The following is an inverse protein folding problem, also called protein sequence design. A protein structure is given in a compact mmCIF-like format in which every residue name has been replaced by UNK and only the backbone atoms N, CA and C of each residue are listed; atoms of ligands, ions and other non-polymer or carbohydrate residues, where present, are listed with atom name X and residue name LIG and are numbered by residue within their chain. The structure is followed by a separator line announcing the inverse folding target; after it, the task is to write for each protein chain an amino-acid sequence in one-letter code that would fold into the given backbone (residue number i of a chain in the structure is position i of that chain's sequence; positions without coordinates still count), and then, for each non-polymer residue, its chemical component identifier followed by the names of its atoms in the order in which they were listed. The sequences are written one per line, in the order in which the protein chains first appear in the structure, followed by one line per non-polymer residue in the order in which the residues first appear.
data_IF_919574986300
#
_entry.id   IF_919574986300
#
_cell.length_a   1.000
_cell.length_b   1.000
_cell.length_c   1.000
_cell.angle_alpha   90.00
_cell.angle_beta   90.00
_cell.angle_gamma   90.00
#
_symmetry.space_group_name_H-M   'P 1'
#
loop_
_entity.id
_entity.type
_entity.pdbx_description
1 polymer ?
#
# COMPACT_ATOMS: atom_id res chain seq x y z
N UNK A 1 15.89 9.48 -38.92
CA UNK A 1 17.70 10.12 -38.70
C UNK A 1 17.72 11.83 -38.55
N UNK A 2 18.33 12.17 -36.95
CA UNK A 2 18.09 13.63 -36.55
C UNK A 2 19.03 14.09 -37.84
N UNK A 3 18.84 15.59 -38.48
CA UNK A 3 19.33 16.65 -38.92
C UNK A 3 20.20 17.25 -38.14
N UNK A 4 21.20 17.45 -38.47
CA UNK A 4 22.15 18.73 -37.62
C UNK A 4 22.06 20.27 -38.22
N UNK A 5 21.32 20.86 -37.59
CA UNK A 5 21.04 22.56 -38.10
C UNK A 5 22.21 23.69 -37.61
N UNK A 6 22.86 23.25 -37.14
CA UNK A 6 23.94 24.15 -36.65
C UNK A 6 24.28 23.95 -34.77
N UNK A 7 25.42 25.28 -35.05
CA UNK A 7 25.35 25.76 -33.27
C UNK A 7 24.25 26.76 -32.72
N UNK A 8 23.81 26.41 -31.68
CA UNK A 8 23.09 26.99 -30.84
C UNK A 8 23.71 27.78 -29.31
N UNK A 9 23.31 28.93 -28.88
CA UNK A 9 24.04 29.81 -27.72
C UNK A 9 23.06 29.12 -26.34
N UNK A 10 21.88 28.19 -26.95
CA UNK A 10 21.11 28.08 -25.93
C UNK A 10 21.74 26.78 -24.89
N UNK A 11 21.60 26.54 -23.49
CA UNK A 11 21.66 25.66 -22.74
C UNK A 11 21.66 24.42 -23.49
N UNK A 12 22.61 23.29 -22.83
CA UNK A 12 22.31 21.94 -23.48
C UNK A 12 20.76 21.46 -23.15
N UNK A 13 19.84 20.71 -23.95
CA UNK A 13 18.50 20.49 -23.16
C UNK A 13 17.66 19.30 -24.57
N UNK A 14 16.99 19.40 -24.21
CA UNK A 14 15.81 18.86 -25.51
C UNK A 14 14.72 19.58 -25.19
N UNK A 15 14.22 20.10 -26.53
CA UNK A 15 12.92 20.48 -26.93
C UNK A 15 11.61 19.69 -27.54
N UNK A 16 11.00 19.56 -27.12
CA UNK A 16 10.02 18.54 -27.83
C UNK A 16 8.45 18.55 -27.49
N UNK A 17 7.73 19.00 -28.98
CA UNK A 17 6.08 19.37 -29.15
C UNK A 17 5.80 18.84 -29.85
N UNK A 18 4.34 18.46 -29.74
CA UNK A 18 3.86 17.69 -30.58
C UNK A 18 2.15 17.72 -30.74
N UNK A 19 1.63 16.94 -31.37
CA UNK A 19 -0.09 17.52 -31.71
C UNK A 19 -0.35 16.20 -31.16
N UNK A 20 -1.64 16.29 -30.81
CA UNK A 20 -2.19 14.84 -31.06
C UNK A 20 -2.92 14.29 -32.14
N UNK A 21 -2.86 13.60 -32.43
CA UNK A 21 -3.59 12.97 -33.47
C UNK A 21 -5.17 12.98 -34.12
N UNK A 22 -5.79 13.73 -35.29
CA UNK A 22 -6.89 14.43 -34.95
C UNK A 22 -7.50 13.29 -35.72
N UNK A 23 -7.14 11.92 -36.48
CA UNK A 23 -7.78 10.91 -36.99
C UNK A 23 -7.93 9.90 -35.90
N UNK A 24 -7.07 9.65 -34.79
CA UNK A 24 -7.36 9.14 -33.40
C UNK A 24 -7.67 10.16 -32.06
N UNK A 25 -7.97 10.96 -32.64
CA UNK A 25 -8.23 12.07 -30.65
C UNK A 25 -9.41 12.88 -31.19
N UNK A 26 -10.31 12.42 -30.77
CA UNK A 26 -11.67 13.86 -30.82
C UNK A 26 -10.71 15.35 -31.12
N UNK A 27 -10.98 16.36 -31.83
CA UNK A 27 -10.92 17.40 -32.13
C UNK A 27 -10.85 18.62 -30.86
N UNK A 28 -11.91 17.63 -29.51
CA UNK A 28 -12.14 18.39 -27.80
C UNK A 28 -11.02 17.63 -27.01
N UNK A 29 -10.17 16.81 -27.48
CA UNK A 29 -9.53 16.55 -26.83
C UNK A 29 -8.16 17.40 -26.28
N UNK A 30 -8.01 17.30 -24.78
CA UNK A 30 -7.14 18.47 -24.11
C UNK A 30 -6.55 17.29 -23.01
N UNK A 31 -5.25 17.99 -22.84
CA UNK A 31 -4.08 17.49 -21.68
C UNK A 31 -4.75 17.57 -20.56
N UNK A 32 -5.18 17.02 -19.28
CA UNK A 32 -5.29 17.42 -18.17
C UNK A 32 -4.55 17.28 -16.91
N UNK A 33 -4.31 18.76 -16.61
CA UNK A 33 -3.39 19.58 -15.78
C UNK A 33 -3.01 18.54 -14.88
N UNK A 34 -3.84 18.30 -14.18
CA UNK A 34 -3.73 17.19 -12.69
C UNK A 34 -3.35 15.99 -13.02
N UNK A 35 -3.07 15.36 -13.87
CA UNK A 35 -2.49 13.91 -14.06
C UNK A 35 -1.11 14.32 -14.39
N UNK A 36 -0.51 15.51 -15.31
CA UNK A 36 0.79 15.86 -15.21
C UNK A 36 1.65 16.39 -13.80
N UNK A 37 0.31 17.14 -13.44
CA UNK A 37 1.34 17.65 -11.90
C UNK A 37 1.43 16.51 -11.13
N UNK A 38 0.44 15.48 -10.93
CA UNK A 38 0.53 13.96 -10.33
C UNK A 38 1.68 13.31 -10.93
N UNK A 39 2.14 13.65 -11.59
CA UNK A 39 3.51 13.10 -12.30
C UNK A 39 4.29 13.64 -11.98
N UNK A 40 4.51 14.94 -12.04
CA UNK A 40 5.44 15.61 -11.74
C UNK A 40 5.64 15.79 -10.00
N UNK A 41 4.73 15.44 -9.33
CA UNK A 41 4.70 15.32 -7.90
C UNK A 41 5.66 13.78 -7.68
N UNK A 42 5.55 12.91 -8.16
CA UNK A 42 6.05 11.39 -7.85
C UNK A 42 7.38 11.37 -8.81
N UNK A 43 7.46 12.10 -9.80
CA UNK A 43 8.88 12.26 -10.25
C UNK A 43 10.18 12.91 -8.86
N UNK A 44 9.67 13.91 -8.43
CA UNK A 44 10.50 14.94 -7.58
C UNK A 44 10.74 14.00 -6.72
N UNK A 45 9.51 13.06 -6.04
CA UNK A 45 10.01 12.45 -4.84
C UNK A 45 10.94 11.26 -5.26
N UNK A 46 10.59 10.47 -5.82
CA UNK A 46 11.54 9.34 -6.42
C UNK A 46 12.78 10.10 -7.14
N UNK A 47 13.17 11.22 -7.24
CA UNK A 47 14.69 11.66 -7.60
C UNK A 47 14.87 12.62 -6.90
N UNK A 48 15.26 12.52 -5.95
CA UNK A 48 15.67 13.66 -5.11
C UNK A 48 16.80 15.23 -5.55
N UNK A 49 16.30 15.83 -5.25
CA UNK A 49 16.66 17.36 -5.82
C UNK A 49 16.61 17.90 -7.44
N UNK A 50 15.60 16.64 -8.04
CA UNK A 50 15.11 16.94 -9.42
C UNK A 50 14.19 17.91 -9.04
N UNK A 51 13.98 19.19 -9.79
CA UNK A 51 13.26 20.14 -10.11
C UNK A 51 12.75 20.31 -11.32
N UNK A 52 11.67 19.69 -11.49
CA UNK A 52 10.38 19.98 -12.33
C UNK A 52 9.67 21.36 -12.40
N UNK A 53 9.54 21.54 -13.59
CA UNK A 53 8.59 22.54 -13.89
C UNK A 53 7.78 22.19 -14.49
N UNK A 54 5.78 22.91 -14.50
CA UNK A 54 4.90 22.58 -14.77
C UNK A 54 3.90 23.56 -14.84
N UNK A 55 3.47 24.72 -15.93
CA UNK A 55 2.41 25.60 -15.86
C UNK A 55 3.14 26.74 -14.54
N UNK A 56 4.19 27.18 -14.68
CA UNK A 56 5.11 27.83 -13.89
C UNK A 56 5.30 27.66 -12.37
N UNK A 57 4.59 26.38 -11.89
CA UNK A 57 4.82 25.73 -10.90
C UNK A 57 6.14 24.65 -11.05
N UNK A 58 7.16 25.29 -9.64
CA UNK A 58 8.36 24.07 -9.76
C UNK A 58 8.01 23.26 -8.41
N UNK A 59 7.78 21.76 -8.85
CA UNK A 59 8.23 20.30 -8.07
C UNK A 59 9.56 20.44 -7.40
N UNK A 60 10.12 20.06 -6.47
CA UNK A 60 10.84 19.34 -6.11
C UNK A 60 10.84 19.09 -4.93
N UNK A 61 11.23 17.52 -4.69
CA UNK A 61 11.62 17.24 -2.87
C UNK A 61 13.02 17.06 -2.44
N UNK A 62 13.57 17.10 -1.28
CA UNK A 62 14.83 16.56 -0.93
C UNK A 62 14.84 15.21 -0.06
N UNK A 63 13.62 15.01 0.65
CA UNK A 63 13.51 13.93 1.27
C UNK A 63 12.64 12.61 0.84
N UNK A 64 12.65 12.92 -0.45
CA UNK A 64 11.98 11.55 -1.10
C UNK A 64 10.52 11.28 -0.83
N UNK A 65 10.89 9.78 -0.20
CA UNK A 65 9.60 9.11 -0.34
C UNK A 65 8.90 9.30 1.10
N UNK A 66 9.82 10.00 1.94
CA UNK A 66 9.51 10.87 2.99
C UNK A 66 8.47 11.68 3.05
N UNK A 67 9.05 12.86 1.69
CA UNK A 67 8.04 14.25 1.71
C UNK A 67 6.80 13.68 0.96
N UNK A 68 6.96 12.63 0.39
CA UNK A 68 5.43 11.72 -0.26
C UNK A 68 4.75 11.45 0.49
N UNK A 69 4.97 10.74 2.00
CA UNK A 69 3.91 10.70 2.82
C UNK A 69 3.66 11.52 4.01
N UNK A 70 4.86 12.68 3.85
CA UNK A 70 4.43 13.96 4.45
C UNK A 70 2.48 14.69 4.07
N UNK A 71 3.15 14.66 2.38
CA UNK A 71 1.97 14.98 1.90
C UNK A 71 0.88 14.27 1.61
N UNK A 72 1.00 12.86 1.32
CA UNK A 72 -0.54 12.07 1.55
C UNK A 72 -0.82 11.99 2.71
N UNK A 73 -0.59 12.08 3.70
CA UNK A 73 -1.62 12.33 4.94
C UNK A 73 -2.13 13.16 5.49
N UNK A 74 -3.09 13.21 5.21
CA UNK A 74 -4.44 14.31 6.32
C UNK A 74 -4.26 14.41 7.30
N UNK A 75 -3.38 13.66 8.41
CA UNK A 75 -3.33 13.59 9.66
C UNK A 75 -2.05 13.20 10.18
N UNK A 76 -1.95 14.18 11.25
CA UNK A 76 -0.47 13.41 11.92
C UNK A 76 0.05 12.27 12.26
N UNK A 77 1.10 11.91 12.27
CA UNK A 77 1.29 10.12 12.01
C UNK A 77 1.90 10.09 13.51
N UNK A 78 0.93 8.62 13.99
CA UNK A 78 1.49 8.75 15.21
C UNK A 78 2.74 8.54 16.38
N UNK A 79 3.87 8.60 15.11
CA UNK A 79 5.29 8.58 15.48
C UNK A 79 6.07 9.06 14.31
N UNK A 80 7.13 9.55 14.34
CA UNK A 80 7.95 10.03 13.01
C UNK A 80 8.03 8.97 11.95
N UNK A 81 7.75 9.62 10.79
CA UNK A 81 7.77 8.87 9.57
C UNK A 81 9.43 7.96 9.81
N UNK A 82 9.01 6.78 9.27
CA UNK A 82 10.43 5.68 9.32
C UNK A 82 10.61 5.91 8.48
N UNK A 83 11.91 6.51 7.82
CA UNK A 83 12.60 6.13 6.28
C UNK A 83 13.85 5.40 6.32
N UNK A 84 13.95 4.43 5.27
CA UNK A 84 14.81 3.94 4.86
C UNK A 84 15.26 3.60 3.61
N UNK A 85 16.83 3.93 3.41
CA UNK A 85 16.98 3.81 2.32
C UNK A 85 18.52 2.97 2.14
N UNK A 86 18.56 2.34 0.85
CA UNK A 86 19.30 1.05 0.52
C UNK A 86 19.81 1.17 -1.00
N UNK A 87 20.54 0.37 -1.44
CA UNK A 87 20.72 0.73 -3.23
C UNK A 87 19.81 0.20 -3.98
N UNK A 88 19.06 0.82 -4.56
CA UNK A 88 18.08 0.16 -5.38
C UNK A 88 16.89 -0.42 -4.62
N UNK A 89 16.88 0.65 -3.72
CA UNK A 89 15.54 0.26 -2.62
C UNK A 89 15.22 1.48 -1.60
N UNK A 90 14.15 2.27 -1.47
CA UNK A 90 13.74 3.34 -0.40
C UNK A 90 12.39 2.88 0.08
N UNK A 91 12.08 3.18 1.20
CA UNK A 91 10.68 2.47 1.70
C UNK A 91 10.89 3.76 3.24
N UNK A 92 9.49 4.49 3.12
CA UNK A 92 9.57 5.38 3.97
C UNK A 92 7.74 4.86 4.58
N UNK A 93 7.60 4.56 5.88
CA UNK A 93 6.34 4.18 6.28
C UNK A 93 5.71 4.77 7.95
N UNK A 94 4.76 5.07 8.43
CA UNK A 94 4.36 5.26 9.73
C UNK A 94 2.68 4.56 10.27
N UNK A 95 2.48 4.71 10.92
CA UNK A 95 0.82 4.69 10.87
C UNK A 95 0.07 5.75 11.20
N UNK A 96 -1.37 6.11 10.57
CA UNK A 96 -2.11 6.97 10.90
C UNK A 96 -3.34 6.70 11.53
N UNK A 97 -4.25 7.70 11.19
CA UNK A 97 -5.52 7.62 12.13
C UNK A 97 -6.52 6.77 11.38
N UNK A 98 -6.23 6.49 10.17
CA UNK A 98 -7.60 5.77 8.82
C UNK A 98 -7.42 4.30 9.50
N UNK A 99 -8.58 4.22 8.74
CA UNK A 99 -9.20 2.35 8.24
C UNK A 99 -8.02 2.10 7.21
N UNK A 100 -7.71 0.95 7.47
CA UNK A 100 -6.72 -0.27 6.38
C UNK A 100 -5.80 0.61 6.44
N UNK A 101 -5.06 -0.23 5.37
CA UNK A 101 -3.34 0.20 4.21
C UNK A 101 -3.63 1.10 3.37
N UNK A 102 -2.37 1.95 3.37
CA UNK A 102 -2.32 2.74 2.17
C UNK A 102 -1.42 2.74 2.19
N UNK A 103 -0.97 2.45 0.16
CA UNK A 103 0.16 1.66 -0.26
C UNK A 103 1.21 2.78 -1.55
N UNK A 104 1.80 2.86 -1.69
CA UNK A 104 2.03 3.67 -2.26
C UNK A 104 3.35 3.45 -3.24
N UNK A 105 3.31 2.04 -4.36
CA UNK A 105 4.73 1.49 -4.88
C UNK A 105 4.99 2.07 -5.97
N UNK A 106 6.49 2.05 -6.18
CA UNK A 106 7.27 2.35 -7.79
C UNK A 106 7.91 1.29 -7.87
N UNK A 107 7.94 1.04 -9.26
CA UNK A 107 9.58 0.23 -9.95
C UNK A 107 9.36 0.81 -10.90
N UNK A 108 11.05 1.31 -10.66
CA UNK A 108 12.16 2.29 -11.61
C UNK A 108 11.25 3.80 -12.11
N UNK A 109 10.97 3.91 -11.23
CA UNK A 109 10.07 5.32 -11.74
C UNK A 109 8.63 5.22 -11.46
N UNK A 110 7.67 3.90 -12.30
CA UNK A 110 6.55 3.90 -12.30
C UNK A 110 5.87 3.46 -11.00
N UNK A 111 4.99 4.30 -10.86
CA UNK A 111 3.97 4.32 -10.04
C UNK A 111 2.85 2.91 -10.22
N UNK A 112 3.03 1.80 -9.17
CA UNK A 112 2.25 0.55 -9.40
C UNK A 112 0.68 0.50 -8.76
N UNK A 113 -0.05 1.32 -9.11
CA UNK A 113 -1.27 1.60 -8.76
C UNK A 113 -1.94 0.40 -7.78
N UNK A 114 -1.45 -1.22 -8.50
CA UNK A 114 -2.14 -2.40 -8.04
C UNK A 114 -0.89 -2.93 -7.40
N UNK A 115 -0.31 -2.44 -7.01
CA UNK A 115 1.06 -3.31 -6.37
C UNK A 115 2.05 -3.70 -7.19
N UNK A 116 2.05 -4.90 -6.62
CA UNK A 116 3.11 -5.97 -7.34
C UNK A 116 3.90 -6.71 -6.05
N UNK A 117 4.93 -7.86 -6.86
CA UNK A 117 5.72 -8.91 -6.23
C UNK A 117 6.64 -7.88 -5.13
N UNK A 118 6.75 -6.55 -5.43
CA UNK A 118 8.02 -6.19 -3.70
C UNK A 118 6.75 -5.57 -3.04
N UNK A 119 5.79 -4.75 -3.47
CA UNK A 119 5.04 -4.51 -2.20
C UNK A 119 4.12 -5.74 -1.29
N UNK A 120 3.69 -6.52 -1.95
CA UNK A 120 3.76 -8.20 -1.12
C UNK A 120 4.98 -8.49 -0.20
N UNK A 121 5.96 -8.38 -0.62
CA UNK A 121 7.20 -8.83 0.35
C UNK A 121 7.43 -7.32 1.03
N UNK A 122 7.61 -6.71 1.51
CA UNK A 122 7.15 -5.34 2.12
C UNK A 122 6.41 -5.34 3.20
N UNK A 123 5.27 -6.27 2.45
CA UNK A 123 4.01 -6.29 3.86
C UNK A 123 4.15 -7.54 4.49
N UNK A 124 5.10 -8.62 4.00
CA UNK A 124 5.33 -9.27 4.68
C UNK A 124 7.03 -9.38 5.52
N UNK A 125 7.79 -8.71 5.08
CA UNK A 125 9.07 -8.39 5.91
C UNK A 125 8.85 -6.99 7.15
N UNK A 126 7.98 -6.37 6.98
CA UNK A 126 7.42 -5.45 8.14
C UNK A 126 7.03 -6.43 9.14
N UNK A 127 6.13 -7.25 8.94
CA UNK A 127 5.58 -8.10 9.86
C UNK A 127 6.41 -9.11 10.33
N UNK A 128 7.03 -10.10 10.05
CA UNK A 128 8.06 -10.67 10.17
C UNK A 128 9.42 -9.43 11.00
N UNK A 129 10.01 -8.79 10.77
CA UNK A 129 10.74 -8.56 11.81
C UNK A 129 10.25 -7.53 13.15
N UNK A 130 8.94 -6.95 13.05
CA UNK A 130 8.19 -6.29 13.90
C UNK A 130 8.19 -7.75 14.91
N UNK A 131 7.89 -8.68 14.54
CA UNK A 131 7.74 -10.05 15.54
C UNK A 131 9.18 -10.21 16.07
N UNK A 132 10.05 -10.40 15.30
CA UNK A 132 11.70 -10.42 15.92
C UNK A 132 12.08 -9.73 16.90
N UNK A 133 11.57 -8.14 16.28
CA UNK A 133 12.11 -7.12 16.93
C UNK A 133 11.80 -7.53 18.58
N UNK A 134 10.18 -7.58 18.34
CA UNK A 134 9.09 -7.09 19.85
C UNK A 134 9.23 -8.52 20.54
N UNK A 135 9.54 -9.72 19.95
CA UNK A 135 9.77 -11.63 20.71
C UNK A 135 8.99 -11.46 20.90
N UNK A 136 7.61 -11.27 19.88
CA UNK A 136 6.19 -11.03 20.27
C UNK A 136 5.60 -11.64 18.32
N UNK A 137 4.33 -12.45 18.82
CA UNK A 137 3.55 -13.06 17.53
C UNK A 137 2.75 -12.45 17.44
N UNK A 138 2.51 -11.04 16.81
CA UNK A 138 1.30 -10.33 16.74
C UNK A 138 0.85 -10.51 15.45
N UNK A 139 -0.79 -10.72 15.36
CA UNK A 139 -1.28 -10.43 14.00
C UNK A 139 -1.28 -9.48 13.11
N UNK A 140 -0.84 -10.50 11.68
CA UNK A 140 -0.41 -9.32 10.44
C UNK A 140 -1.43 -8.10 10.06
N UNK A 141 -2.73 -8.52 11.07
CA UNK A 141 -3.29 -7.40 10.52
C UNK A 141 -3.52 -6.06 11.64
N UNK A 142 -2.92 -6.46 12.84
CA UNK A 142 -2.62 -5.39 13.99
C UNK A 142 -1.46 -4.79 13.40
N UNK A 143 -0.70 -5.61 12.83
CA UNK A 143 0.53 -4.58 12.75
C UNK A 143 0.43 -3.67 11.66
N UNK A 144 0.04 -4.29 10.33
CA UNK A 144 -1.08 -3.58 9.48
C UNK A 144 -1.99 -2.64 9.52
N UNK A 145 -3.08 -3.17 10.28
CA UNK A 145 -3.68 -1.70 10.44
C UNK A 145 -3.50 -0.13 10.60
N UNK A 146 -4.07 0.72 9.97
CA UNK A 146 -3.42 1.85 9.62
C UNK A 146 -2.59 2.02 9.01
N UNK A 147 -1.63 1.66 8.52
CA UNK A 147 -0.04 1.48 8.04
C UNK A 147 -0.04 2.33 6.54
N UNK A 148 0.37 3.21 6.61
CA UNK A 148 0.90 4.45 5.42
C UNK A 148 2.20 4.04 5.02
N UNK A 149 2.41 3.70 3.93
CA UNK A 149 3.88 2.92 3.64
C UNK A 149 4.29 3.34 1.80
N UNK A 150 5.32 3.91 1.59
CA UNK A 150 5.41 4.15 0.39
C UNK A 150 6.99 2.98 0.41
N UNK A 151 7.32 2.93 -1.00
CA UNK A 151 8.13 1.39 -1.68
C UNK A 151 8.80 1.95 -2.73
N UNK A 152 10.18 1.92 -3.36
CA UNK A 152 10.44 2.12 -4.62
C UNK A 152 11.37 1.13 -4.97
N UNK A 153 11.98 0.60 -5.89
CA UNK A 153 12.82 -0.51 -5.81
C UNK A 153 12.86 0.02 -7.55
N UNK A 154 14.12 -0.38 -7.85
CA UNK A 154 15.09 -0.89 -9.10
C UNK A 154 15.07 -2.21 -9.47
N UNK A 155 14.44 -2.41 -10.18
CA UNK A 155 14.51 -3.83 -11.47
C UNK A 155 15.26 -3.88 -12.68
N UNK A 156 16.14 -4.96 -12.79
CA UNK A 156 16.65 -4.95 -14.25
C UNK A 156 15.86 -5.85 -15.03
N UNK A 157 14.91 -4.96 -16.04
CA UNK A 157 14.35 -5.80 -16.85
C UNK A 157 12.75 -6.40 -16.38
N UNK A 158 12.24 -5.37 -15.57
CA UNK A 158 10.73 -5.56 -15.23
C UNK A 158 9.89 -6.11 -15.56
N UNK A 159 9.34 -7.02 -15.41
CA UNK A 159 8.17 -7.64 -16.51
C UNK A 159 6.79 -7.21 -15.61
N UNK A 160 5.83 -6.62 -15.93
CA UNK A 160 4.55 -5.72 -15.51
C UNK A 160 3.09 -6.94 -16.22
N UNK A 161 2.58 -6.75 -15.16
CA UNK A 161 0.73 -7.76 -15.58
C UNK A 161 0.16 -7.41 -16.64
N UNK A 162 0.63 -5.99 -16.99
CA UNK A 162 -0.01 -5.73 -18.34
C UNK A 162 0.66 -4.58 -18.55
N UNK A 163 -0.01 -3.78 -19.87
CA UNK A 163 1.30 -2.57 -20.54
C UNK A 163 1.11 -1.30 -19.82
N UNK A 164 -0.41 -1.12 -19.14
CA UNK A 164 -0.25 -0.04 -18.38
C UNK A 164 0.53 0.09 -17.13
N UNK A 165 1.56 -0.86 -16.83
CA UNK A 165 2.46 -1.33 -15.63
C UNK A 165 1.84 -0.95 -14.20
N UNK A 166 0.98 -1.21 -14.16
CA UNK A 166 0.33 -0.49 -12.60
C UNK A 166 0.08 -2.52 -11.82
N UNK A 167 1.19 -2.85 -11.75
CA UNK A 167 1.50 -4.02 -11.20
C UNK A 167 2.31 -4.54 -11.76
N UNK A 168 3.36 -4.73 -10.74
CA UNK A 168 5.07 -5.30 -11.17
C UNK A 168 4.80 -7.11 -10.69
N UNK A 169 4.78 -7.66 -12.14
CA UNK A 169 4.64 -9.39 -12.11
C UNK A 169 6.28 -10.12 -11.83
N UNK A 170 7.34 -9.44 -11.85
CA UNK A 170 8.69 -10.17 -11.43
C UNK A 170 8.98 -10.52 -10.33
N UNK A 171 9.60 -11.94 -10.30
CA UNK A 171 9.94 -12.42 -9.03
C UNK A 171 11.19 -12.26 -8.40
N UNK A 172 12.40 -11.52 -9.56
CA UNK A 172 13.98 -11.14 -9.14
C UNK A 172 13.53 -10.03 -9.13
N UNK A 173 14.41 -9.59 -9.05
CA UNK A 173 15.69 -7.84 -9.03
C UNK A 173 16.16 -8.28 -10.26
N UNK A 174 17.07 -9.21 -10.72
CA UNK A 174 17.10 -9.30 -12.26
C UNK A 174 17.42 -10.75 -12.61
N UNK A 175 17.56 -10.89 -14.29
CA UNK A 175 17.42 -12.35 -14.51
C UNK A 175 18.15 -13.31 -14.10
N UNK A 176 19.27 -12.78 -13.31
CA UNK A 176 19.90 -14.00 -12.64
C UNK A 176 20.23 -13.53 -11.00
N UNK A 177 19.36 -12.44 -10.55
CA UNK A 177 19.71 -12.29 -9.48
C UNK A 177 18.82 -12.44 -8.13
N UNK A 178 18.64 -12.39 -7.05
CA UNK A 178 18.01 -12.67 -5.78
C UNK A 178 16.44 -12.46 -6.41
N UNK A 179 15.54 -13.48 -5.39
CA UNK A 179 14.37 -12.94 -5.50
C UNK A 179 13.71 -11.63 -4.71
N UNK A 180 13.44 -11.01 -5.28
CA UNK A 180 12.47 -9.60 -4.66
C UNK A 180 11.65 -9.58 -3.06
N UNK A 181 11.52 -10.70 -3.31
CA UNK A 181 11.00 -11.34 -1.59
C UNK A 181 12.29 -11.15 -0.65
N UNK A 182 13.64 -11.82 -0.90
CA UNK A 182 14.86 -11.88 -0.51
C UNK A 182 15.35 -10.63 -0.55
N UNK A 183 15.25 -10.06 -1.24
CA UNK A 183 15.73 -8.26 -1.37
C UNK A 183 15.05 -7.41 -0.53
N UNK A 184 14.10 -7.21 -0.23
CA UNK A 184 13.39 -6.57 0.60
C UNK A 184 13.04 -6.57 1.50
N UNK A 185 12.97 -8.34 2.29
CA UNK A 185 13.18 -9.09 3.05
C UNK A 185 14.00 -8.63 4.30
N UNK A 186 15.61 -9.11 3.23
CA UNK A 186 17.05 -8.75 4.13
C UNK A 186 17.11 -7.26 4.30
N UNK A 187 16.90 -6.39 3.29
CA UNK A 187 17.05 -4.43 3.46
C UNK A 187 16.13 -4.73 4.85
N UNK A 188 14.98 -4.58 4.69
CA UNK A 188 14.00 -4.49 5.60
C UNK A 188 14.15 -4.72 7.04
N UNK A 189 14.84 -6.17 7.50
CA UNK A 189 15.18 -7.05 8.14
C UNK A 189 16.26 -6.21 9.05
N UNK A 190 17.42 -5.47 8.32
CA UNK A 190 18.41 -4.84 8.49
C UNK A 190 18.23 -3.56 9.10
N UNK A 191 17.59 -3.17 7.99
CA UNK A 191 17.33 -1.38 8.37
C UNK A 191 16.33 -1.46 9.37
N UNK A 192 15.14 -1.81 9.49
CA UNK A 192 14.50 -1.58 10.18
C UNK A 192 15.04 -1.68 11.72
N UNK A 193 15.20 -3.13 12.25
CA UNK A 193 15.91 -3.54 13.20
C UNK A 193 16.80 -2.73 13.43
N UNK A 194 17.73 -1.89 13.25
CA UNK A 194 19.27 -1.01 13.36
C UNK A 194 18.18 0.51 13.61
N UNK A 195 17.45 0.98 12.60
CA UNK A 195 16.30 2.07 13.47
C UNK A 195 15.78 2.17 14.35
N UNK A 196 14.91 0.94 14.80
CA UNK A 196 14.27 0.91 16.13
C UNK A 196 15.08 0.72 17.40
N UNK A 197 16.02 0.27 17.16
CA UNK A 197 17.12 0.26 18.38
C UNK A 197 17.82 1.73 18.41
N UNK A 198 18.10 2.55 17.50
CA UNK A 198 18.44 3.77 17.40
C UNK A 198 17.36 4.39 17.99
N UNK A 199 15.98 4.53 18.04
CA UNK A 199 15.00 5.03 18.19
C UNK A 199 13.90 4.81 19.00
N UNK A 200 14.33 4.20 20.05
CA UNK A 200 13.59 3.57 21.44
C UNK A 200 11.93 3.94 21.89
N UNK A 201 12.40 5.61 21.42
CA UNK A 201 10.40 6.13 21.50
C UNK A 201 9.94 6.01 20.61
N UNK A 202 10.06 6.01 19.29
CA UNK A 202 9.38 4.93 18.16
C UNK A 202 8.82 3.98 17.95
N UNK A 203 9.91 2.98 18.27
CA UNK A 203 10.03 1.29 18.84
C UNK A 203 8.66 1.53 19.64
N UNK A 204 8.87 2.36 21.39
CA UNK A 204 7.52 2.28 21.96
C UNK A 204 6.03 2.48 21.64
N UNK A 205 6.29 3.42 20.51
CA UNK A 205 4.69 4.23 19.89
C UNK A 205 4.41 3.19 19.34
N UNK A 206 5.03 2.65 18.21
CA UNK A 206 5.36 1.45 17.48
C UNK A 206 4.42 0.22 17.73
N UNK A 207 5.05 -0.20 18.99
CA UNK A 207 4.88 -1.40 19.81
C UNK A 207 3.12 -0.68 20.55
N UNK A 208 2.90 0.61 20.75
CA UNK A 208 1.64 0.26 21.88
C UNK A 208 0.66 0.80 20.47
N UNK A 209 0.84 1.14 19.31
CA UNK A 209 -0.21 1.24 18.12
C UNK A 209 -0.84 -0.46 18.05
N UNK A 210 0.37 -1.22 17.88
CA UNK A 210 0.10 -2.73 17.81
C UNK A 210 -0.88 -3.47 18.91
N UNK A 211 -0.43 -3.11 20.13
CA UNK A 211 -1.43 -3.39 21.37
C UNK A 211 -2.63 -2.62 21.09
N UNK A 212 -2.90 -1.58 20.76
CA UNK A 212 -4.17 -1.04 20.72
C UNK A 212 -5.16 -1.44 19.08
N UNK A 213 -4.53 -1.83 18.14
CA UNK A 213 -5.19 -2.46 17.23
C UNK A 213 -5.58 -4.12 17.36
N UNK A 214 -4.88 -4.84 18.31
CA UNK A 214 -4.81 -6.12 19.06
C UNK A 214 -5.67 -6.17 19.63
N UNK A 215 -5.89 -5.59 20.61
CA UNK A 215 -7.45 -4.75 21.61
C UNK A 215 -8.60 -4.58 20.60
N UNK A 216 -8.89 -3.72 20.00
CA UNK A 216 -9.93 -3.22 19.29
C UNK A 216 -10.34 -4.75 18.11
N UNK A 217 -9.15 -5.24 17.66
CA UNK A 217 -9.99 -6.26 16.93
C UNK A 217 -10.70 -7.20 18.48
N UNK A 218 -9.67 -7.52 19.54
CA UNK A 218 -10.34 -8.75 20.39
C UNK A 218 -11.71 -8.43 20.98
N UNK A 219 -11.96 -7.01 20.63
CA UNK A 219 -13.22 -6.10 21.70
C UNK A 219 -14.39 -6.51 20.54
N UNK A 220 -13.83 -6.16 19.00
CA UNK A 220 -14.65 -6.10 17.91
C UNK A 220 -15.32 -7.64 18.03
N UNK A 221 -14.21 -8.66 18.15
CA UNK A 221 -14.62 -9.89 17.51
C UNK A 221 -15.78 -10.16 18.74
N UNK A 222 -15.24 -10.10 20.29
CA UNK A 222 -16.16 -10.41 21.48
C UNK A 222 -17.71 -9.56 21.24
N UNK A 223 -18.08 -8.25 20.85
CA UNK A 223 -19.40 -7.74 20.21
C UNK A 223 -19.70 -8.36 18.99
N UNK A 224 -19.16 -9.18 17.96
CA UNK A 224 -19.96 -9.68 16.53
C UNK A 224 -20.43 -11.36 17.30
N UNK A 225 -19.31 -11.70 18.28
CA UNK A 225 -19.54 -13.42 18.96
C UNK A 225 -21.11 -12.88 19.79
N UNK A 226 -21.13 -12.22 20.47
CA UNK A 226 -22.52 -11.70 21.30
C UNK A 226 -23.63 -11.22 20.12
N UNK A 227 -23.49 -10.64 19.62
CA UNK A 227 -24.62 -10.04 18.30
C UNK A 227 -24.96 -11.51 17.63
N UNK A 228 -23.92 -12.70 17.22
CA UNK A 228 -24.64 -14.29 16.61
C UNK A 228 -25.04 -14.66 17.62
N UNK A 229 -24.66 -14.93 18.85
CA UNK A 229 -25.73 -15.65 20.02
C UNK A 229 -26.82 -15.28 20.20
N UNK A 230 -26.81 -13.73 20.18
CA UNK A 230 -28.28 -13.10 20.69
C UNK A 230 -29.00 -13.08 19.40
N UNK A 231 -29.14 -13.26 18.60
CA UNK A 231 -29.38 -13.70 16.75
C UNK A 231 -30.00 -14.91 16.92
N UNK A 232 -29.29 -15.59 17.53
CA UNK A 232 -29.70 -17.45 17.66
C UNK A 232 -30.53 -17.51 18.98
N UNK A 233 -30.53 -16.48 19.85
CA UNK A 233 -31.57 -16.68 21.20
C UNK A 233 -32.67 -16.10 20.77
N UNK A 234 -32.89 -15.10 19.87
CA UNK A 234 -33.94 -14.14 19.35
C UNK A 234 -34.53 -15.22 18.56
N UNK A 235 -35.46 -16.13 19.47
CA UNK A 235 -36.10 -16.86 18.57
C UNK A 235 -37.25 -15.84 18.50
N UNK A 236 -37.87 -16.19 16.51
CA UNK A 236 -39.15 -15.17 16.60
C UNK A 236 -40.24 -15.71 17.39
N UNK A 237 -40.34 -14.72 18.31
CA UNK A 237 -42.20 -15.27 19.24
C UNK A 237 -43.01 -14.39 18.52
N UNK A 238 -43.51 -15.10 17.49
CA UNK A 238 -44.91 -14.85 17.19
C UNK A 238 -45.41 -15.46 18.21
N UNK A 239 -46.32 -14.59 18.58
CA UNK A 239 -47.74 -14.84 20.00
C UNK A 239 -48.75 -15.91 19.09
N UNK A 240 -48.76 -15.68 17.01
CA UNK A 240 -49.51 -16.11 16.65
C UNK A 240 -49.39 -17.52 15.99
N UNK A 241 -47.67 -17.97 15.84
CA UNK A 241 -46.99 -18.75 15.12
C UNK A 241 -46.40 -19.88 16.21
N UNK A 242 -46.99 -20.79 16.28
CA UNK A 242 -46.28 -21.61 17.41
C UNK A 242 -45.44 -22.50 16.24
N UNK A 243 -43.87 -22.44 16.50
CA UNK A 243 -42.71 -23.30 15.83
C UNK A 243 -42.70 -24.72 16.43
N UNK A 244 -42.62 -25.57 15.63
CA UNK A 244 -43.02 -27.03 15.20
C UNK A 244 -41.51 -26.95 16.74
N UNK A 245 -42.18 -28.15 17.31
CA UNK A 245 -41.15 -29.36 17.92
C UNK A 245 -40.43 -30.07 17.02
N UNK A 246 -40.57 -30.69 16.05
CA UNK A 246 -39.07 -31.27 15.51
C UNK A 246 -39.48 -30.78 14.06
N UNK A 247 -38.32 -29.82 13.95
CA UNK A 247 -38.19 -29.70 12.29
C UNK A 247 -37.80 -30.24 11.26
N UNK A 248 -38.77 -30.32 9.94
CA UNK A 248 -38.18 -31.39 8.64
C UNK A 248 -37.12 -31.43 8.43
N UNK A 249 -36.27 -30.65 8.73
CA UNK A 249 -34.64 -30.44 8.47
C UNK A 249 -34.06 -31.21 9.80
N UNK A 250 -34.27 -31.04 10.95
CA UNK A 250 -33.68 -32.05 11.57
C UNK A 250 -33.24 -33.13 11.94
N UNK A 251 -32.36 -34.08 12.67
CA UNK A 251 -31.80 -35.25 12.77
C UNK A 251 -32.91 -36.77 13.32
N UNK A 252 -33.72 -35.80 13.81
CA UNK A 252 -35.04 -36.42 14.66
C UNK A 252 -35.60 -37.33 13.90
N UNK A 253 -36.10 -38.72 14.63
CA UNK A 253 -36.91 -39.89 14.11
C UNK A 253 -38.31 -39.17 13.51
N UNK A 254 -38.38 -38.17 14.01
CA UNK A 254 -40.04 -38.17 13.92
C UNK A 254 -40.01 -36.39 12.73
N UNK A 255 -39.17 -36.28 12.39
CA UNK A 255 -38.81 -35.35 11.11
C UNK A 255 -39.75 -35.49 9.94
N UNK A 256 -40.28 -36.30 9.46
CA UNK A 256 -40.84 -36.90 8.46
C UNK A 256 -42.36 -36.78 8.67
N UNK A 257 -42.61 -36.13 10.20
CA UNK A 257 -44.04 -36.91 10.76
C UNK A 257 -44.27 -34.79 10.51
N UNK A 258 -43.50 -34.19 10.40
CA UNK A 258 -43.70 -32.55 10.80
C UNK A 258 -44.60 -31.86 9.65
N UNK A 259 -45.79 -31.15 9.50
CA UNK A 259 -45.88 -30.67 8.45
C UNK A 259 -46.36 -29.35 8.40
N UNK A 260 -46.51 -28.57 7.44
CA UNK A 260 -46.58 -27.09 7.49
C UNK A 260 -48.04 -27.01 6.86
N UNK A 261 -48.17 -25.99 8.13
CA UNK A 261 -49.55 -25.28 7.38
C UNK A 261 -49.83 -24.29 7.36
#
# INVERSE_FOLDING_TARGET
KGRKDGATEEPNGTRTAFHADPDIFPAATQFRPEYIEKMCRYYSYLNKGLALHFNGRRYISKNGLLDLLAEAMSEEPLYPIIHLEGHDIEVAFTHGGQYGEEHYSFVNGQHTTQGGTHQAAFREAIVKTLRDFFKKNYEAGDIRSSLVAAISIKVKEPVFESQTKTKLGSNTISPEGETIRTFVGNFIARELDNYLHKNPETAKALEAKIKDSERDRKELSGIQKLARENARKAKIHNKNLRDCRVHYNSKHSRAGETTLF
#
